data_IF_827893063732
#
_entry.id   IF_827893063732
#
_cell.length_a   1.000
_cell.length_b   1.000
_cell.length_c   1.000
_cell.angle_alpha   90.00
_cell.angle_beta   90.00
_cell.angle_gamma   90.00
#
_symmetry.space_group_name_H-M   'P 1'
#
loop_
_entity.id
_entity.type
_entity.pdbx_description
1 polymer ?
#
# COMPACT_ATOMS: atom_id res chain seq x y z
N UNK A 1 6.11 21.25 25.93
CA UNK A 1 6.32 20.26 24.78
C UNK A 1 5.17 20.06 24.01
N UNK A 2 5.13 20.51 22.83
CA UNK A 2 3.63 20.17 22.23
C UNK A 2 3.60 18.49 21.69
N UNK A 3 2.60 18.21 21.90
CA UNK A 3 1.98 16.95 21.95
C UNK A 3 1.51 16.89 20.44
N UNK A 4 2.94 16.40 19.79
CA UNK A 4 2.56 15.98 18.38
C UNK A 4 1.51 14.68 18.32
N UNK A 5 0.78 15.19 17.74
CA UNK A 5 -0.17 13.96 16.87
C UNK A 5 0.14 13.38 16.03
N UNK A 6 0.11 12.03 16.39
CA UNK A 6 0.81 10.60 14.79
C UNK A 6 -0.37 10.99 13.85
N UNK A 7 0.49 11.14 12.89
CA UNK A 7 -0.18 11.31 11.19
C UNK A 7 -1.11 9.90 11.08
N UNK A 8 -0.44 8.58 11.68
CA UNK A 8 -1.07 7.19 11.68
C UNK A 8 -1.71 7.18 12.70
N UNK A 9 -2.87 6.36 12.87
CA UNK A 9 -3.46 5.71 13.81
C UNK A 9 -4.07 4.48 13.45
N UNK A 10 -3.30 3.45 13.99
CA UNK A 10 -3.56 2.12 14.14
C UNK A 10 -4.62 1.86 14.47
N UNK A 11 -5.65 1.03 14.20
CA UNK A 11 -7.11 0.72 14.54
C UNK A 11 -6.46 -0.83 14.45
N UNK A 12 -7.80 -1.22 15.59
CA UNK A 12 -8.17 -3.06 16.08
C UNK A 12 -8.44 -3.79 14.63
N UNK A 13 -8.95 -2.91 14.17
CA UNK A 13 -9.80 -3.31 12.95
C UNK A 13 -8.95 -4.05 12.00
N UNK A 14 -7.58 -3.99 12.04
CA UNK A 14 -6.38 -3.80 11.35
C UNK A 14 -6.01 -3.33 10.24
N UNK A 15 -6.58 -1.54 9.49
CA UNK A 15 -6.73 -0.61 9.66
C UNK A 15 -5.56 0.58 9.82
N UNK A 16 -4.89 1.33 9.11
CA UNK A 16 -4.12 2.62 9.71
C UNK A 16 -4.90 3.89 9.12
N UNK A 17 -5.63 4.31 9.82
CA UNK A 17 -5.89 5.86 9.51
C UNK A 17 -4.89 6.99 9.03
N UNK A 18 -5.06 7.68 8.17
CA UNK A 18 -3.84 8.51 7.89
C UNK A 18 -4.42 9.98 7.87
N UNK A 19 -4.41 10.85 9.15
CA UNK A 19 -4.77 11.84 9.21
C UNK A 19 -4.18 13.14 8.17
N UNK A 20 -3.43 12.79 7.57
CA UNK A 20 -3.21 14.50 6.91
C UNK A 20 -3.90 14.27 5.05
N UNK A 21 -4.11 13.03 4.78
CA UNK A 21 -4.68 12.43 3.18
C UNK A 21 -6.38 12.04 3.51
N UNK A 22 -6.72 12.06 4.89
CA UNK A 22 -7.79 11.45 5.30
C UNK A 22 -8.17 10.26 4.70
N UNK A 23 -7.28 9.14 4.77
CA UNK A 23 -7.44 8.07 3.83
C UNK A 23 -7.50 6.61 4.90
N UNK A 24 -7.66 5.68 4.96
CA UNK A 24 -7.61 4.86 5.50
C UNK A 24 -6.83 3.70 4.51
N UNK A 25 -5.87 3.18 5.17
CA UNK A 25 -4.69 2.00 4.49
C UNK A 25 -5.14 0.37 5.20
N UNK A 26 -5.26 -0.10 4.74
CA UNK A 26 -5.26 -1.72 5.35
C UNK A 26 -3.65 -1.81 5.39
N UNK A 27 -3.98 -2.33 6.84
CA UNK A 27 -1.98 -1.91 7.84
C UNK A 27 -1.00 -3.57 6.80
N UNK A 28 -1.88 -4.55 6.25
CA UNK A 28 -1.11 -5.65 5.51
C UNK A 28 -1.25 -4.93 4.16
N UNK A 29 -0.77 -5.34 3.33
CA UNK A 29 -0.40 -5.21 1.74
C UNK A 29 -1.07 -6.84 0.56
N UNK A 30 -1.16 -7.11 0.19
CA UNK A 30 -1.11 -7.84 -0.62
C UNK A 30 -0.37 -8.82 -0.58
N UNK A 31 1.21 -9.00 -0.14
CA UNK A 31 2.28 -9.48 -0.30
C UNK A 31 2.29 -10.41 1.66
N UNK A 32 1.68 -9.25 2.30
CA UNK A 32 1.44 -10.09 3.69
C UNK A 32 0.95 -10.82 3.38
N UNK A 33 -0.49 -10.76 3.15
CA UNK A 33 -1.93 -11.54 3.16
C UNK A 33 -1.47 -12.95 2.12
N UNK A 34 -1.23 -12.69 0.81
CA UNK A 34 -0.94 -13.66 0.02
C UNK A 34 0.40 -14.43 0.03
N UNK A 35 1.18 -14.50 0.63
CA UNK A 35 2.59 -14.45 0.29
C UNK A 35 3.36 -14.78 -0.80
N UNK A 36 3.06 -13.95 -1.70
CA UNK A 36 3.41 -13.82 -3.68
C UNK A 36 3.72 -12.77 -3.73
N UNK A 37 4.28 -12.35 -5.25
CA UNK A 37 4.33 -11.10 -5.86
C UNK A 37 2.61 -11.32 -6.78
N UNK A 38 1.79 -10.13 -7.36
CA UNK A 38 0.62 -9.77 -8.17
C UNK A 38 0.89 -9.47 -9.19
N UNK A 39 0.52 -9.46 -10.47
CA UNK A 39 0.37 -8.75 -11.13
C UNK A 39 -0.80 -7.66 -11.21
N UNK A 40 -1.13 -6.84 -11.79
CA UNK A 40 -1.89 -5.61 -11.51
C UNK A 40 -3.38 -6.13 -12.39
N UNK A 41 -3.48 -7.41 -12.40
CA UNK A 41 -4.80 -8.34 -12.69
C UNK A 41 -5.09 -8.70 -11.10
N UNK A 42 -4.14 -9.16 -10.64
CA UNK A 42 -4.28 -9.94 -9.30
C UNK A 42 -3.99 -9.20 -8.35
N UNK A 43 -3.76 -7.93 -8.56
CA UNK A 43 -4.20 -6.75 -7.65
C UNK A 43 -5.63 -6.20 -7.71
N UNK A 44 -6.42 -6.57 -9.22
CA UNK A 44 -7.81 -5.94 -8.77
C UNK A 44 -8.50 -7.21 -8.83
N UNK A 45 -7.89 -8.34 -8.33
CA UNK A 45 -8.98 -9.79 -8.04
C UNK A 45 -8.52 -9.36 -6.51
N UNK A 46 -7.39 -8.95 -5.54
CA UNK A 46 -6.90 -8.88 -4.40
C UNK A 46 -8.01 -7.76 -4.22
N UNK A 47 -8.40 -6.88 -4.69
CA UNK A 47 -8.90 -5.70 -4.29
C UNK A 47 -10.71 -6.03 -4.25
N UNK A 48 -10.80 -6.59 -5.05
CA UNK A 48 -12.48 -7.04 -5.19
C UNK A 48 -12.58 -8.40 -3.98
N UNK A 49 -11.79 -9.33 -3.56
CA UNK A 49 -12.18 -10.19 -2.77
C UNK A 49 -11.82 -9.89 -1.30
N UNK A 50 -10.85 -8.87 -1.05
CA UNK A 50 -10.90 -7.96 0.25
C UNK A 50 -12.36 -7.01 0.88
N UNK A 51 -13.31 -6.47 -0.45
CA UNK A 51 -14.64 -5.52 -0.37
C UNK A 51 -15.27 -7.14 0.05
N UNK A 52 -15.42 -8.06 -0.59
CA UNK A 52 -16.60 -9.33 -0.57
C UNK A 52 -16.20 -9.52 0.78
N UNK A 53 -14.82 -9.85 1.12
CA UNK A 53 -14.71 -10.55 2.76
C UNK A 53 -15.14 -9.00 3.71
N UNK A 54 -15.54 -7.83 3.43
CA UNK A 54 -15.57 -6.99 4.16
C UNK A 54 -14.12 -6.69 4.88
N UNK A 55 -12.59 -6.80 4.52
CA UNK A 55 -11.96 -7.01 5.39
C UNK A 55 -11.53 -5.22 6.43
N UNK A 56 -10.96 -5.37 7.78
CA UNK A 56 -11.52 -4.42 8.61
C UNK A 56 -12.71 -3.79 8.67
N UNK A 57 -14.08 -4.69 8.60
CA UNK A 57 -15.47 -4.27 8.31
C UNK A 57 -15.94 -3.67 7.11
N UNK A 58 -15.24 -3.20 6.19
CA UNK A 58 -15.35 -2.12 5.26
C UNK A 58 -15.51 -2.67 3.48
N UNK A 59 -16.06 -2.42 2.53
CA UNK A 59 -16.15 -3.11 1.19
C UNK A 59 -15.99 -2.12 0.46
N UNK A 60 -15.49 -1.42 0.13
CA UNK A 60 -15.03 0.12 -0.84
C UNK A 60 -13.32 0.54 -0.62
N UNK A 61 -12.68 -0.91 -0.42
CA UNK A 61 -11.59 -1.00 -0.96
C UNK A 61 -10.76 -0.47 -2.13
N UNK A 62 -10.05 -0.04 -2.64
CA UNK A 62 -9.70 0.34 -3.92
C UNK A 62 -7.76 0.18 -3.83
N UNK A 63 -7.37 0.31 -5.21
CA UNK A 63 -6.03 0.17 -5.49
C UNK A 63 -5.74 1.94 -5.29
N UNK A 64 -4.59 2.32 -4.59
CA UNK A 64 -4.05 3.66 -4.22
C UNK A 64 -3.65 4.29 -5.39
N UNK A 65 -3.79 6.12 -5.83
CA UNK A 65 -3.59 6.95 -6.46
C UNK A 65 -2.14 6.87 -6.42
N UNK A 66 -1.26 7.63 -7.09
CA UNK A 66 -0.24 7.82 -7.12
C UNK A 66 0.11 8.82 -6.07
N UNK A 67 -0.15 9.95 -6.08
CA UNK A 67 -0.61 10.66 -4.85
C UNK A 67 -0.38 10.03 -3.49
N UNK A 68 -1.57 9.30 -3.30
CA UNK A 68 -1.85 8.54 -1.98
C UNK A 68 -0.27 7.52 -1.76
N UNK A 69 -0.06 6.93 -2.85
CA UNK A 69 0.69 5.85 -2.11
C UNK A 69 2.26 6.48 -2.04
N UNK A 70 2.63 7.94 -2.82
CA UNK A 70 3.86 8.76 -2.65
C UNK A 70 3.91 9.37 -1.17
N UNK A 71 2.41 9.27 -0.78
CA UNK A 71 2.68 10.27 0.64
C UNK A 71 2.66 9.36 1.60
N UNK A 72 2.87 8.04 1.75
CA UNK A 72 3.25 7.28 3.18
C UNK A 72 5.10 7.07 2.55
N UNK A 73 5.61 8.02 1.84
CA UNK A 73 6.83 7.58 2.26
C UNK A 73 7.48 8.74 2.69
N UNK A 74 8.21 8.56 3.63
CA UNK A 74 9.18 9.23 4.21
C UNK A 74 10.59 8.78 4.21
N UNK A 75 11.81 9.52 3.77
CA UNK A 75 12.99 8.92 3.95
C UNK A 75 12.97 9.11 5.27
N UNK A 76 12.99 9.74 6.30
CA UNK A 76 13.25 10.08 8.06
C UNK A 76 12.59 8.50 8.54
N UNK A 77 11.69 7.90 8.13
CA UNK A 77 11.10 6.72 8.61
C UNK A 77 12.02 5.45 8.51
N UNK A 78 12.15 4.17 8.55
CA UNK A 78 12.77 3.42 8.51
C UNK A 78 11.96 1.66 9.06
N UNK A 79 11.89 1.04 8.06
CA UNK A 79 10.90 -0.15 8.02
C UNK A 79 11.78 -1.78 6.94
N UNK A 80 11.23 -2.45 7.05
CA UNK A 80 11.70 -3.51 6.27
C UNK A 80 10.96 -4.59 5.57
N UNK A 81 11.07 -4.16 4.28
CA UNK A 81 10.23 -5.23 3.04
C UNK A 81 10.16 -7.09 3.39
N UNK A 82 9.69 -7.70 2.58
CA UNK A 82 9.70 -9.30 2.90
C UNK A 82 11.10 -9.79 2.68
N UNK A 83 12.28 -9.03 2.27
CA UNK A 83 13.34 -9.34 2.10
C UNK A 83 14.27 -9.19 3.04
N UNK A 84 13.90 -8.31 4.07
CA UNK A 84 14.94 -7.52 4.90
C UNK A 84 15.68 -6.35 4.45
N UNK A 85 15.16 -5.36 3.50
CA UNK A 85 15.37 -4.83 2.50
C UNK A 85 14.78 -3.22 3.35
N UNK A 86 15.83 -2.46 3.49
CA UNK A 86 15.30 -1.11 3.56
C UNK A 86 14.44 -0.37 2.76
N UNK A 87 13.16 -0.27 3.51
CA UNK A 87 12.02 0.52 2.86
C UNK A 87 11.79 2.00 3.88
N UNK A 88 11.36 3.38 3.44
CA UNK A 88 10.73 4.55 3.95
C UNK A 88 9.14 4.48 4.26
N UNK A 89 9.16 3.58 5.27
CA UNK A 89 7.93 3.63 5.60
C UNK A 89 7.49 4.11 7.21
N UNK A 90 6.34 4.35 7.46
CA UNK A 90 6.73 4.49 9.27
C UNK A 90 6.15 2.83 9.47
N UNK A 91 7.03 2.76 10.89
CA UNK A 91 7.12 1.74 11.34
C UNK A 91 5.13 1.23 11.85
N UNK A 92 4.21 2.28 12.03
CA UNK A 92 3.25 1.87 12.14
C UNK A 92 2.86 0.67 11.23
N UNK A 93 2.91 0.49 9.78
CA UNK A 93 2.84 -0.42 9.14
C UNK A 93 3.91 -1.91 8.97
N UNK A 94 3.62 -2.70 9.04
CA UNK A 94 3.67 -4.23 9.35
C UNK A 94 5.45 -4.72 8.48
N UNK A 95 6.27 -4.80 9.31
CA UNK A 95 7.48 -5.33 8.66
C UNK A 95 7.34 -6.30 7.65
N UNK A 96 7.52 -6.67 6.60
CA UNK A 96 7.68 -7.60 5.39
C UNK A 96 6.49 -7.69 4.29
N UNK A 97 6.16 -5.75 4.32
CA UNK A 97 5.34 -5.84 3.29
C UNK A 97 6.40 -5.85 1.83
N UNK A 98 5.56 -5.55 0.78
CA UNK A 98 6.46 -5.36 -0.50
C UNK A 98 7.18 -4.01 -0.08
N UNK A 99 8.01 -3.71 -1.00
CA UNK A 99 9.21 -2.45 -0.84
C UNK A 99 8.22 -1.74 -2.55
N UNK A 100 7.15 -2.15 -2.20
CA UNK A 100 6.37 -1.15 -3.61
C UNK A 100 5.15 -1.13 -3.81
N UNK A 101 3.93 -0.15 -4.03
CA UNK A 101 2.56 -0.40 -4.93
C UNK A 101 2.24 -0.54 -5.72
N UNK A 102 1.39 -0.85 -6.39
CA UNK A 102 0.59 -0.74 -7.89
C UNK A 102 -0.27 0.61 -7.33
N UNK A 103 -0.71 1.26 -8.42
CA UNK A 103 -1.10 2.62 -7.99
C UNK A 103 -2.27 2.56 -9.32
N UNK A 104 -3.65 2.65 -9.34
CA UNK A 104 -4.48 3.57 -10.19
C UNK A 104 -4.50 4.18 -11.40
N UNK A 105 -3.16 4.79 -11.41
CA UNK A 105 -1.98 5.01 -12.62
C UNK A 105 -2.01 4.47 -13.60
N UNK A 106 -2.65 4.48 -14.72
CA UNK A 106 -2.64 3.73 -16.15
C UNK A 106 -2.13 4.09 -17.22
N UNK A 107 -1.27 3.79 -17.92
CA UNK A 107 -1.13 4.05 -19.71
C UNK A 107 -1.41 2.98 -20.02
N UNK A 108 -1.95 3.12 -21.10
CA UNK A 108 -2.11 1.46 -22.20
C UNK A 108 -1.94 0.19 -21.09
N UNK A 109 -0.91 -0.92 -22.02
CA UNK A 109 -0.55 -1.77 -21.07
C UNK A 109 -0.23 -2.00 -20.13
N UNK A 110 0.53 -0.59 -19.66
CA UNK A 110 1.19 -0.50 -18.17
C UNK A 110 0.75 0.31 -17.08
N UNK A 111 0.58 0.15 -15.85
CA UNK A 111 0.40 0.88 -14.39
C UNK A 111 1.25 1.23 -13.80
N UNK A 112 1.35 2.38 -12.95
CA UNK A 112 2.51 2.92 -12.07
C UNK A 112 2.86 1.93 -10.88
N UNK A 113 3.79 1.63 -10.17
CA UNK A 113 3.98 1.67 -9.49
C UNK A 113 4.77 2.46 -8.41
N UNK A 114 4.87 2.78 -7.02
CA UNK A 114 5.44 3.46 -5.94
C UNK A 114 5.99 2.65 -5.42
N UNK A 115 7.63 3.19 -5.32
CA UNK A 115 8.80 2.10 -4.75
C UNK A 115 9.11 3.28 -3.79
N UNK A 116 9.00 2.08 -2.53
CA UNK A 116 9.56 2.94 -1.29
C UNK A 116 11.21 2.79 -0.51
N UNK A 117 11.61 1.64 -2.08
CA UNK A 117 13.01 1.56 -1.29
C UNK A 117 13.92 3.07 -1.89
N UNK A 118 13.14 3.87 -2.86
CA UNK A 118 13.81 5.05 -3.47
C UNK A 118 12.59 6.08 -3.55
N UNK A 119 11.36 5.68 -2.92
CA UNK A 119 10.47 7.54 -3.29
C UNK A 119 10.37 7.75 -4.77
N UNK A 120 10.64 6.95 -5.57
CA UNK A 120 10.68 7.49 -7.36
C UNK A 120 9.12 6.49 -7.33
N UNK A 121 8.43 6.33 -8.55
CA UNK A 121 7.44 5.75 -9.22
C UNK A 121 8.01 5.26 -10.90
N UNK A 122 7.71 4.33 -11.01
CA UNK A 122 8.20 3.91 -12.48
C UNK A 122 7.07 3.23 -12.97
N UNK A 123 6.74 3.25 -14.65
CA UNK A 123 6.03 2.33 -15.29
C UNK A 123 6.30 1.17 -15.51
N UNK A 124 5.62 0.14 -15.07
CA UNK A 124 5.31 -1.36 -15.64
C UNK A 124 4.12 -2.21 -16.31
N UNK A 125 4.27 -3.19 -17.09
CA UNK A 125 3.61 -3.88 -17.81
C UNK A 125 2.15 -4.22 -16.78
N UNK A 126 1.33 -3.91 -16.68
CA UNK A 126 0.11 -4.87 -15.84
C UNK A 126 0.61 -6.24 -16.06
N UNK A 127 1.14 -7.26 -17.03
CA UNK A 127 1.23 -8.64 -16.60
C UNK A 127 2.64 -8.97 -16.05
N UNK A 128 2.96 -8.44 -15.97
CA UNK A 128 4.75 -8.58 -15.60
C UNK A 128 4.66 -9.11 -14.50
N UNK A 129 5.14 -9.77 -13.77
CA UNK A 129 5.34 -10.72 -12.71
C UNK A 129 7.00 -10.74 -12.64
N UNK A 130 7.84 -10.28 -13.04
CA UNK A 130 9.15 -10.79 -12.43
C UNK A 130 10.05 -9.80 -11.61
N UNK A 131 9.26 -8.33 -10.98
CA UNK A 131 9.71 -8.01 -9.81
C UNK A 131 8.42 -8.33 -8.56
N UNK A 132 9.35 -7.38 -7.51
CA UNK A 132 8.36 -7.15 -6.36
C UNK A 132 6.24 -6.56 -6.21
N UNK A 133 6.34 -6.77 -7.32
CA UNK A 133 4.39 -5.72 -7.06
C UNK A 133 4.02 -6.94 -6.29
N UNK A 134 2.95 -5.47 -5.69
CA UNK A 134 2.14 -5.71 -4.36
C UNK A 134 0.84 -4.91 -4.43
N UNK A 135 0.06 -4.75 -4.04
CA UNK A 135 -0.66 -3.62 -3.63
C UNK A 135 -1.39 -3.41 -2.18
N UNK A 136 -0.81 -1.94 -1.78
CA UNK A 136 -1.33 -1.21 -0.46
C UNK A 136 -2.98 -1.35 -0.56
N UNK A 137 -4.62 -1.64 -0.47
CA UNK A 137 -5.65 -0.82 -0.58
C UNK A 137 -5.81 -0.18 0.50
N UNK A 138 -6.45 1.20 -0.40
CA UNK A 138 -7.09 2.35 0.55
C UNK A 138 -8.41 2.18 0.22
N UNK A 139 -8.88 2.93 1.33
CA UNK A 139 -10.61 3.48 0.85
C UNK A 139 -10.30 5.14 1.62
N UNK A 140 -11.48 5.71 1.61
CA UNK A 140 -11.81 7.15 2.31
C UNK A 140 -12.72 6.89 3.31
N UNK A 141 -12.77 7.67 4.85
CA UNK A 141 -13.42 7.58 5.40
C UNK A 141 -14.58 8.56 4.65
N UNK A 142 -16.27 7.83 4.55
CA UNK A 142 -17.17 8.85 4.41
C UNK A 142 -17.62 9.51 5.78
#
# INVERSE_FOLDING_TARGET
MGNEKSRFLKRDDGTIYDSVTSVTWMANDSRLDLDKVVSYSEAEEYMKESNEKKAGGYSDWRIPTIHEASSIYDKEKLNKDFKDGDIYLDSVFPVGAANCTWTSSTRGKEAQIMFYANGCPYWYEKNDKTISHAVRLVRRDS
#
